data_IF_665147221686
#
_entry.id   IF_665147221686
#
_cell.length_a   1.000
_cell.length_b   1.000
_cell.length_c   1.000
_cell.angle_alpha   90.00
_cell.angle_beta   90.00
_cell.angle_gamma   90.00
#
_symmetry.space_group_name_H-M   'P 1'
#
loop_
_entity.id
_entity.type
_entity.pdbx_description
1 polymer ?
#
# COMPACT_ATOMS: atom_id res chain seq x y z
N UNK A 1 26.26 -25.00 -34.12
CA UNK A 1 25.59 -25.67 -33.00
C UNK A 1 25.66 -24.22 -31.94
N UNK A 2 24.38 -22.96 -31.99
CA UNK A 2 24.43 -22.35 -31.28
C UNK A 2 24.16 -22.42 -29.60
N UNK A 3 24.93 -22.56 -28.78
CA UNK A 3 24.39 -22.62 -27.63
C UNK A 3 23.84 -21.40 -27.01
N UNK A 4 22.76 -21.66 -26.53
CA UNK A 4 21.62 -20.42 -26.12
C UNK A 4 22.03 -20.05 -24.99
N UNK A 5 22.18 -18.82 -24.62
CA UNK A 5 22.73 -18.32 -23.55
C UNK A 5 21.32 -18.18 -22.41
N UNK A 6 21.52 -18.87 -22.02
CA UNK A 6 20.16 -18.68 -20.54
C UNK A 6 20.15 -17.28 -19.66
N UNK A 7 19.74 -16.64 -20.33
CA UNK A 7 18.85 -14.98 -20.08
C UNK A 7 18.27 -15.61 -18.72
N UNK A 8 19.33 -15.27 -17.34
CA UNK A 8 19.10 -15.19 -16.05
C UNK A 8 18.38 -13.86 -15.92
N UNK A 9 16.72 -14.34 -15.80
CA UNK A 9 15.51 -13.00 -15.60
C UNK A 9 16.10 -12.66 -14.26
N UNK A 10 16.26 -12.03 -13.72
CA UNK A 10 16.50 -11.04 -12.31
C UNK A 10 14.88 -10.59 -11.95
N UNK A 11 14.46 -11.69 -10.80
CA UNK A 11 13.27 -11.27 -10.12
C UNK A 11 13.42 -10.49 -9.10
N UNK A 12 13.31 -9.20 -9.86
CA UNK A 12 12.93 -8.33 -8.86
C UNK A 12 12.05 -8.23 -7.96
N UNK A 13 11.85 -8.62 -6.31
CA UNK A 13 11.36 -9.01 -5.20
C UNK A 13 10.59 -7.57 -5.28
N UNK A 14 9.12 -7.57 -5.32
CA UNK A 14 8.31 -5.99 -5.15
C UNK A 14 7.81 -6.55 -4.03
N UNK A 15 7.99 -5.75 -2.58
CA UNK A 15 6.96 -6.02 -1.39
C UNK A 15 5.47 -4.97 -1.93
N UNK A 16 4.77 -5.25 -1.35
CA UNK A 16 2.97 -5.01 -1.31
C UNK A 16 2.52 -4.52 -0.49
N UNK A 17 2.15 -3.48 0.06
CA UNK A 17 1.68 -2.90 1.33
C UNK A 17 0.35 -2.76 0.94
N UNK A 18 -0.85 -2.84 1.80
CA UNK A 18 -2.05 -2.38 1.71
C UNK A 18 -1.87 -1.06 2.29
N UNK A 19 -2.13 0.59 2.02
CA UNK A 19 -2.37 1.57 2.41
C UNK A 19 -4.06 1.59 2.75
N UNK A 20 -4.33 1.78 3.91
CA UNK A 20 -5.48 2.06 4.49
C UNK A 20 -5.45 3.89 5.03
N UNK A 21 -6.35 4.43 3.82
CA UNK A 21 -6.46 5.82 3.66
C UNK A 21 -7.87 6.08 4.63
N UNK A 22 -7.45 7.41 5.54
CA UNK A 22 -9.06 8.03 5.41
C UNK A 22 -10.02 8.06 4.76
N UNK A 23 -11.20 8.34 5.13
CA UNK A 23 -12.25 8.78 3.97
C UNK A 23 -12.00 9.61 3.16
N UNK A 24 -11.70 11.01 3.83
CA UNK A 24 -11.52 12.28 3.08
C UNK A 24 -10.16 11.95 2.01
N UNK A 25 -9.32 11.34 2.01
CA UNK A 25 -8.51 11.12 1.04
C UNK A 25 -9.14 10.02 -0.11
N UNK A 26 -9.76 9.15 0.05
CA UNK A 26 -9.97 8.22 -0.74
C UNK A 26 -10.58 8.92 -1.65
N UNK A 27 -11.41 10.16 -1.79
CA UNK A 27 -11.46 11.37 -2.63
C UNK A 27 -10.46 12.20 -3.47
N UNK A 28 -9.37 11.80 -3.25
CA UNK A 28 -8.34 12.47 -3.52
C UNK A 28 -7.52 12.01 -4.54
N UNK A 29 -7.29 12.28 -6.17
CA UNK A 29 -6.04 11.85 -6.84
C UNK A 29 -5.18 11.58 -6.36
N UNK A 30 -4.31 10.27 -6.50
CA UNK A 30 -2.73 9.56 -5.76
C UNK A 30 -2.22 11.13 -5.97
N UNK A 31 -1.89 11.86 -7.41
CA UNK A 31 -0.94 12.50 -7.32
C UNK A 31 -1.02 13.63 -6.50
N UNK A 32 -2.36 14.52 -5.64
CA UNK A 32 -2.54 14.88 -4.67
C UNK A 32 -1.54 14.34 -3.76
N UNK A 33 -1.29 13.33 -2.92
CA UNK A 33 -0.75 12.71 -2.03
C UNK A 33 0.57 12.04 -1.88
N UNK A 34 1.61 12.76 -1.00
CA UNK A 34 2.90 12.12 -0.67
C UNK A 34 3.14 11.55 0.44
N UNK A 35 3.90 10.14 0.35
CA UNK A 35 4.32 9.63 1.43
C UNK A 35 5.83 9.66 1.68
N UNK A 36 6.20 9.81 2.79
CA UNK A 36 7.54 10.31 3.62
C UNK A 36 7.91 8.87 4.42
N UNK A 37 9.04 9.22 4.39
CA UNK A 37 9.33 7.97 5.67
C UNK A 37 9.02 6.47 5.95
N UNK A 38 8.08 6.17 4.61
CA UNK A 38 7.49 4.49 4.91
C UNK A 38 8.87 3.44 5.39
N UNK A 39 9.82 3.79 5.75
CA UNK A 39 11.49 3.15 6.35
C UNK A 39 11.47 2.93 7.81
N UNK A 40 10.43 4.16 8.54
CA UNK A 40 10.76 4.86 9.66
C UNK A 40 9.15 3.75 10.50
N UNK A 41 9.32 3.13 11.92
CA UNK A 41 7.82 3.14 12.69
C UNK A 41 6.50 3.88 12.14
N UNK A 42 6.73 5.47 11.93
CA UNK A 42 5.89 6.22 11.57
C UNK A 42 5.68 6.63 10.50
N UNK A 43 5.70 6.24 9.27
CA UNK A 43 5.46 7.15 8.00
C UNK A 43 4.46 7.84 8.09
N UNK A 44 4.78 9.31 7.35
CA UNK A 44 3.73 10.46 7.12
C UNK A 44 3.59 10.16 5.42
N UNK A 45 1.65 11.11 5.55
CA UNK A 45 1.12 11.51 4.28
C UNK A 45 0.99 12.89 4.77
N UNK A 46 1.15 13.70 3.73
CA UNK A 46 0.91 14.84 3.37
C UNK A 46 -0.39 14.74 2.10
N UNK A 47 -0.98 15.83 2.31
CA UNK A 47 -2.33 16.14 1.01
C UNK A 47 -1.54 18.13 0.21
N UNK A 48 -1.62 18.13 -0.70
CA UNK A 48 -1.03 18.94 -1.47
C UNK A 48 -1.81 20.34 -0.76
N UNK A 49 -3.23 20.58 0.08
CA UNK A 49 -3.41 21.37 0.60
C UNK A 49 -2.90 21.47 1.81
N UNK A 50 -1.95 20.44 2.40
CA UNK A 50 -1.34 20.93 3.48
C UNK A 50 -1.65 19.71 5.09
N UNK A 51 -2.92 19.23 4.95
CA UNK A 51 -3.03 18.01 6.10
C UNK A 51 -2.05 17.21 5.47
N UNK A 52 -2.03 16.55 7.66
CA UNK A 52 -1.03 15.97 7.82
C UNK A 52 -1.52 14.62 8.30
N UNK A 53 -0.78 13.43 7.86
CA UNK A 53 -1.56 12.20 8.45
C UNK A 53 -0.23 11.47 8.95
N UNK A 54 -0.80 11.01 9.89
CA UNK A 54 0.28 10.01 10.62
C UNK A 54 0.55 8.20 10.15
N UNK A 55 0.83 7.44 9.61
CA UNK A 55 0.48 6.15 9.46
C UNK A 55 1.23 5.25 10.80
N UNK A 56 0.67 4.19 10.60
CA UNK A 56 1.34 3.11 11.40
C UNK A 56 1.05 1.89 10.53
N UNK A 57 2.30 0.83 10.95
CA UNK A 57 2.55 -0.61 10.43
C UNK A 57 1.37 -1.21 11.62
N UNK A 58 0.57 -2.20 10.33
CA UNK A 58 -0.06 -3.36 11.00
C UNK A 58 -0.22 -4.38 10.61
N UNK A 59 0.47 -5.39 10.99
CA UNK A 59 0.63 -6.45 10.94
C UNK A 59 -0.13 -7.59 10.89
N UNK A 60 -1.23 -8.14 10.23
CA UNK A 60 -1.91 -8.84 9.52
C UNK A 60 -1.81 -10.20 10.28
N UNK A 61 -3.01 -11.19 10.61
CA UNK A 61 -2.97 -12.41 10.52
C UNK A 61 -3.22 -12.79 9.13
N UNK A 62 -1.80 -13.83 8.78
CA UNK A 62 -1.90 -14.36 7.00
C UNK A 62 -1.50 -13.19 6.32
N UNK A 63 -1.57 -13.31 5.03
CA UNK A 63 -1.72 -12.95 3.72
C UNK A 63 -2.94 -12.32 3.40
N UNK A 64 -3.06 -11.08 2.55
CA UNK A 64 -3.59 -10.01 2.09
C UNK A 64 -3.69 -10.27 0.45
N UNK A 65 -4.24 -11.42 -0.65
CA UNK A 65 -4.37 -11.16 -1.82
C UNK A 65 -4.65 -9.58 -2.42
N UNK A 66 -4.50 -9.69 -3.41
CA UNK A 66 -4.98 -8.47 -4.16
C UNK A 66 -5.33 -8.81 -5.70
N UNK A 67 -6.29 -9.06 -5.80
CA UNK A 67 -6.93 -9.48 -7.17
C UNK A 67 -7.02 -7.95 -8.32
N UNK A 68 -6.37 -8.31 -9.33
CA UNK A 68 -6.50 -7.46 -10.43
C UNK A 68 -7.47 -8.12 -11.52
N UNK A 69 -6.85 -7.27 -12.34
CA UNK A 69 -6.92 -7.48 -14.23
C UNK A 69 -6.02 -7.57 -14.63
N UNK A 70 -5.32 -8.44 -15.17
CA UNK A 70 -3.70 -8.41 -15.86
C UNK A 70 -3.71 -7.66 -16.95
N UNK A 71 -3.59 -7.06 -17.11
CA UNK A 71 -3.22 -6.11 -18.63
C UNK A 71 -1.90 -6.56 -19.53
N UNK A 72 -1.45 -7.34 -19.18
CA UNK A 72 -0.23 -7.60 -20.09
C UNK A 72 -0.62 -8.00 -21.25
N UNK A 73 -0.62 -6.80 -22.42
CA UNK A 73 -0.61 -7.28 -23.67
C UNK A 73 -0.57 -8.21 -24.77
N UNK A 74 -0.21 -9.38 -23.95
CA UNK A 74 -0.09 -11.12 -24.61
C UNK A 74 -1.63 -11.99 -24.55
N UNK A 75 -2.45 -11.30 -23.41
CA UNK A 75 -3.32 -12.30 -23.41
C UNK A 75 -5.04 -11.26 -23.07
N UNK A 76 -6.17 -12.68 -22.85
CA UNK A 76 -7.36 -12.01 -22.65
C UNK A 76 -7.35 -11.20 -21.43
N UNK A 77 -7.95 -10.48 -20.88
CA UNK A 77 -8.17 -9.59 -19.42
C UNK A 77 -8.74 -11.01 -18.99
N UNK A 78 -8.33 -11.58 -17.82
CA UNK A 78 -8.31 -12.36 -16.62
C UNK A 78 -7.99 -12.20 -15.61
N UNK A 79 -8.88 -12.45 -14.71
CA UNK A 79 -8.64 -11.69 -13.40
C UNK A 79 -7.77 -13.04 -12.54
N UNK A 80 -6.79 -12.68 -11.63
CA UNK A 80 -5.66 -12.63 -11.55
C UNK A 80 -5.19 -12.27 -9.64
N UNK A 81 -4.18 -12.88 -9.26
CA UNK A 81 -3.39 -12.59 -8.31
C UNK A 81 -2.60 -11.60 -8.85
N UNK A 82 -2.40 -10.27 -8.72
CA UNK A 82 -1.27 -9.55 -8.81
C UNK A 82 -0.46 -9.17 -7.80
N UNK A 83 -1.09 -9.21 -6.79
CA UNK A 83 0.15 -8.73 -5.34
C UNK A 83 -0.38 -9.64 -4.20
N UNK A 84 0.42 -9.97 -3.15
CA UNK A 84 0.32 -10.84 -2.07
C UNK A 84 0.96 -9.06 -0.72
N UNK A 85 0.41 -9.38 0.07
CA UNK A 85 0.34 -7.82 1.34
C UNK A 85 0.81 -8.69 3.02
N UNK A 86 1.61 -8.41 3.62
CA UNK A 86 1.63 -9.15 4.70
C UNK A 86 1.19 -7.91 5.59
N UNK A 87 1.14 -6.82 5.41
CA UNK A 87 1.58 -5.61 6.55
C UNK A 87 0.04 -4.83 5.70
N UNK A 88 0.33 -4.07 6.39
CA UNK A 88 -0.89 -3.19 6.25
C UNK A 88 -0.58 -2.04 6.46
N UNK A 89 -0.34 -0.34 6.33
CA UNK A 89 -0.24 0.67 7.03
C UNK A 89 -1.67 1.41 6.89
N UNK A 90 -1.90 2.50 7.74
CA UNK A 90 -3.44 2.65 7.84
C UNK A 90 -2.88 3.92 8.71
N UNK A 91 -3.46 5.14 7.63
CA UNK A 91 -3.30 6.49 7.99
C UNK A 91 -4.27 7.22 9.05
N UNK A 92 -3.85 8.78 9.86
CA UNK A 92 -4.80 8.91 10.98
C UNK A 92 -4.51 10.40 10.81
N UNK A 93 -5.26 11.35 11.16
CA UNK A 93 -4.74 12.51 11.12
C UNK A 93 -3.90 12.98 12.19
N UNK A 94 -2.66 13.98 11.63
CA UNK A 94 -2.16 14.49 12.81
C UNK A 94 -3.05 15.22 13.79
N UNK A 95 -3.19 14.37 14.85
CA UNK A 95 -3.67 15.66 15.88
C UNK A 95 -4.91 14.81 16.87
N UNK A 96 -5.37 13.67 16.12
CA UNK A 96 -6.32 12.84 17.05
C UNK A 96 -5.67 11.90 17.53
N UNK A 97 -4.65 11.62 17.85
CA UNK A 97 -3.81 11.11 18.39
C UNK A 97 -3.87 11.04 19.99
N UNK A 98 -5.02 10.78 21.00
CA UNK A 98 -4.76 10.86 22.43
C UNK A 98 -6.93 10.58 22.51
N UNK A 99 -7.70 11.26 22.33
CA UNK A 99 -8.92 11.55 22.80
C UNK A 99 -10.04 10.59 22.07
N UNK A 100 -9.72 10.03 21.44
CA UNK A 100 -11.19 9.45 20.48
C UNK A 100 -11.21 7.88 20.88
N UNK A 101 -9.90 7.37 21.15
CA UNK A 101 -9.72 5.49 21.54
C UNK A 101 -10.47 5.13 22.69
N UNK A 102 -10.64 5.94 23.87
CA UNK A 102 -10.76 5.93 24.95
C UNK A 102 -12.66 6.29 24.73
N UNK A 103 -13.50 6.23 24.05
CA UNK A 103 -14.84 6.61 23.53
C UNK A 103 -15.49 4.68 23.38
N UNK A 104 -14.64 4.21 22.24
CA UNK A 104 -14.77 2.51 21.78
C UNK A 104 -14.60 1.68 22.71
N UNK A 105 -15.11 1.44 23.83
CA UNK A 105 -14.45 0.26 24.17
C UNK A 105 -15.91 0.66 25.41
N UNK A 106 -17.17 -1.07 24.75
CA UNK A 106 -18.19 -1.15 25.55
C UNK A 106 -17.55 -2.36 26.34
#
# INVERSE_FOLDING_TARGET
MPTARASTRTIVKRDHVICELPLELEALPGEQIRFEGLDTESPTLRTMDGRRYVGRYILGVGETLVIGMDESEERKPEAGIVATAERRLRFAPAGRTASENAREAP
#
